data_IF_221074108784
#
_entry.id   IF_221074108784
#
_cell.length_a   1.000
_cell.length_b   1.000
_cell.length_c   1.000
_cell.angle_alpha   90.00
_cell.angle_beta   90.00
_cell.angle_gamma   90.00
#
_symmetry.space_group_name_H-M   'P 1'
#
loop_
_entity.id
_entity.type
_entity.pdbx_description
1 polymer ?
#
# COMPACT_ATOMS: atom_id res chain seq x y z
N UNK A 1 -28.25 20.12 4.43
CA UNK A 1 -26.92 20.73 5.12
C UNK A 1 -26.31 19.00 5.72
N UNK A 2 -25.89 18.19 4.62
CA UNK A 2 -25.02 17.09 4.67
C UNK A 2 -23.18 17.68 4.87
N UNK A 3 -23.03 18.17 4.10
CA UNK A 3 -22.02 18.63 3.19
C UNK A 3 -20.54 18.68 4.50
N UNK A 4 -21.14 19.45 5.62
CA UNK A 4 -19.27 19.65 6.44
C UNK A 4 -19.43 18.77 7.19
N UNK A 5 -19.92 17.94 8.05
CA UNK A 5 -20.05 16.54 8.51
C UNK A 5 -19.67 15.27 7.90
N UNK A 6 -19.88 15.20 6.34
CA UNK A 6 -19.13 14.16 5.85
C UNK A 6 -17.37 14.45 5.75
N UNK A 7 -17.38 16.19 5.08
CA UNK A 7 -16.27 16.42 4.98
C UNK A 7 -14.74 16.93 6.49
N UNK A 8 -15.72 17.28 7.47
CA UNK A 8 -14.92 16.87 8.80
C UNK A 8 -15.06 15.46 9.19
N UNK A 9 -15.86 14.20 8.53
CA UNK A 9 -14.70 12.75 8.66
C UNK A 9 -13.83 12.44 8.08
N UNK A 10 -14.26 12.46 6.78
CA UNK A 10 -12.76 12.19 5.98
C UNK A 10 -11.67 12.95 6.18
N UNK A 11 -11.49 14.06 6.98
CA UNK A 11 -10.22 14.65 7.39
C UNK A 11 -9.58 14.18 8.42
N UNK A 12 -10.83 13.58 9.52
CA UNK A 12 -10.58 12.63 10.77
C UNK A 12 -10.19 11.42 10.29
N UNK A 13 -10.51 10.63 9.46
CA UNK A 13 -9.93 9.63 8.83
C UNK A 13 -8.63 9.59 8.08
N UNK A 14 -8.66 10.62 7.52
CA UNK A 14 -6.79 10.55 6.84
C UNK A 14 -5.76 10.35 8.09
N UNK A 15 -6.38 11.42 9.28
CA UNK A 15 -5.64 11.77 10.76
C UNK A 15 -5.17 10.08 11.29
N UNK A 16 -6.32 9.59 11.21
CA UNK A 16 -6.87 8.30 11.99
C UNK A 16 -5.62 7.18 10.91
N UNK A 17 -5.85 7.56 9.48
CA UNK A 17 -4.70 6.61 9.00
C UNK A 17 -3.28 6.90 9.47
N UNK A 18 -2.77 8.07 8.96
CA UNK A 18 -1.46 8.49 9.82
C UNK A 18 -0.71 7.98 10.95
N UNK A 19 -1.80 8.58 12.11
CA UNK A 19 -1.50 7.68 13.34
C UNK A 19 -1.47 6.15 13.30
N UNK A 20 -2.48 5.30 12.58
CA UNK A 20 -2.44 3.93 12.68
C UNK A 20 -0.75 3.35 11.62
N UNK A 21 -1.10 4.25 10.95
CA UNK A 21 0.46 3.65 9.93
C UNK A 21 1.68 4.18 10.17
N UNK A 22 1.35 5.36 11.81
CA UNK A 22 2.56 5.47 12.40
C UNK A 22 2.78 3.89 13.69
N UNK A 23 2.12 3.86 14.25
CA UNK A 23 2.00 2.80 15.26
C UNK A 23 1.61 1.86 15.38
N UNK A 24 0.88 1.22 14.03
CA UNK A 24 0.08 0.12 14.06
C UNK A 24 -1.09 0.36 15.00
N UNK A 25 -1.89 -0.91 14.61
CA UNK A 25 -3.47 -1.19 15.34
C UNK A 25 -3.15 -1.14 16.81
N UNK A 26 -2.02 -1.87 18.23
CA UNK A 26 -2.17 -2.19 19.49
C UNK A 26 -1.27 -0.95 19.66
N UNK A 27 -0.59 -0.44 19.30
CA UNK A 27 0.07 0.96 19.26
C UNK A 27 -0.28 2.11 19.49
N UNK A 28 -1.56 1.98 18.89
CA UNK A 28 -2.41 3.76 18.76
C UNK A 28 -3.66 3.49 20.06
N UNK A 29 -3.42 4.22 20.89
CA UNK A 29 -4.88 4.46 21.56
C UNK A 29 -5.74 5.49 21.48
N UNK A 30 -6.87 4.97 22.06
CA UNK A 30 -7.86 5.65 22.09
C UNK A 30 -7.80 6.97 22.50
N UNK A 31 -7.09 7.67 22.91
CA UNK A 31 -6.75 8.90 23.18
C UNK A 31 -5.60 9.72 22.32
N UNK A 32 -4.62 8.92 21.93
CA UNK A 32 -3.69 9.52 20.81
C UNK A 32 -4.57 9.71 19.26
N UNK A 33 -5.94 8.80 19.09
CA UNK A 33 -6.58 8.92 18.03
C UNK A 33 -7.34 10.15 17.95
N UNK A 34 -8.08 10.29 19.30
CA UNK A 34 -8.91 11.62 19.41
C UNK A 34 -7.98 13.47 19.61
N UNK A 35 -6.90 12.84 19.60
CA UNK A 35 -5.74 13.91 19.71
C UNK A 35 -5.58 14.11 18.46
N UNK A 36 -5.27 13.32 17.62
CA UNK A 36 -4.77 13.55 16.39
C UNK A 36 -5.47 13.79 14.80
N UNK A 37 -6.98 12.90 15.43
CA UNK A 37 -8.21 13.35 14.68
C UNK A 37 -8.74 14.98 14.98
N UNK A 38 -8.03 15.48 16.14
CA UNK A 38 -8.88 16.50 16.68
C UNK A 38 -10.42 16.45 17.05
N UNK A 39 -10.99 15.10 17.09
CA UNK A 39 -12.16 15.21 17.26
C UNK A 39 -12.92 14.84 18.87
N UNK A 40 -14.35 14.84 19.28
CA UNK A 40 -14.32 14.34 20.77
C UNK A 40 -14.34 12.76 20.62
N UNK A 41 -14.50 12.31 22.27
CA UNK A 41 -14.55 11.02 22.11
C UNK A 41 -16.01 10.67 21.43
N UNK A 42 -17.11 11.52 21.72
CA UNK A 42 -18.48 10.99 21.65
C UNK A 42 -18.79 11.27 19.45
N UNK A 43 -18.13 12.04 19.43
CA UNK A 43 -17.90 12.64 17.87
C UNK A 43 -17.47 10.99 17.03
N UNK A 44 -16.23 10.74 17.65
CA UNK A 44 -15.46 9.21 17.05
C UNK A 44 -16.06 8.30 17.02
N UNK A 45 -17.09 7.85 18.09
CA UNK A 45 -17.91 6.71 18.49
C UNK A 45 -19.34 6.91 17.76
N UNK A 46 -19.76 8.07 17.61
CA UNK A 46 -20.74 8.29 16.79
C UNK A 46 -20.55 8.42 15.27
N UNK A 47 -19.69 8.50 14.95
CA UNK A 47 -19.22 8.69 13.22
C UNK A 47 -18.24 7.06 12.34
N UNK A 48 -17.62 6.72 13.52
CA UNK A 48 -16.88 5.38 13.43
C UNK A 48 -17.13 3.98 14.22
N UNK A 49 -18.22 4.39 15.24
CA UNK A 49 -18.37 3.09 16.09
C UNK A 49 -17.03 2.84 17.25
N UNK A 50 -16.27 2.22 17.19
CA UNK A 50 -15.61 2.21 17.90
C UNK A 50 -13.89 2.01 17.09
N UNK A 51 -13.02 1.61 17.93
CA UNK A 51 -11.75 1.73 17.39
C UNK A 51 -11.15 0.59 16.54
N UNK A 52 -11.86 -0.59 16.43
CA UNK A 52 -11.60 -1.43 15.62
C UNK A 52 -12.51 -1.25 14.40
N UNK A 53 -13.47 -0.97 14.16
CA UNK A 53 -14.27 -0.22 13.16
C UNK A 53 -13.60 0.89 12.27
N UNK A 54 -12.87 1.76 12.93
CA UNK A 54 -12.20 2.99 12.42
C UNK A 54 -10.42 2.61 11.90
N UNK A 55 -10.67 1.43 12.54
CA UNK A 55 -9.24 0.71 11.48
C UNK A 55 -9.45 0.22 10.91
N UNK A 56 -10.32 -0.43 10.69
CA UNK A 56 -10.68 -1.51 9.13
C UNK A 56 -11.08 -0.24 8.09
N UNK A 57 -12.00 0.59 8.30
CA UNK A 57 -12.09 1.69 7.46
C UNK A 57 -11.03 2.62 6.56
N UNK A 58 -10.23 2.88 8.10
CA UNK A 58 -8.55 3.60 7.69
C UNK A 58 -7.76 2.60 6.50
N UNK A 59 -7.79 1.07 6.93
CA UNK A 59 -6.73 0.05 6.18
C UNK A 59 -7.65 -0.53 5.00
N UNK A 60 -8.87 -0.16 4.85
CA UNK A 60 -9.80 -0.68 3.47
C UNK A 60 -9.44 1.30 2.53
N UNK A 61 -9.46 1.89 3.34
CA UNK A 61 -9.15 3.20 2.72
C UNK A 61 -7.52 3.71 1.92
N UNK A 62 -6.97 3.32 2.83
CA UNK A 62 -5.75 3.29 2.76
C UNK A 62 -5.03 2.52 1.81
N UNK A 63 -5.82 0.93 1.64
CA UNK A 63 -5.21 0.00 0.58
C UNK A 63 -5.99 0.13 -0.49
N UNK A 64 -6.70 1.01 -0.67
CA UNK A 64 -7.50 1.34 -1.95
C UNK A 64 -7.06 2.27 -2.80
N UNK A 65 -6.64 3.39 -1.96
CA UNK A 65 -6.02 4.39 -2.89
C UNK A 65 -4.97 4.01 -3.18
N UNK A 66 -3.81 2.96 -2.08
CA UNK A 66 -2.21 3.05 -2.60
C UNK A 66 -2.48 2.09 -4.05
N UNK A 67 -3.33 0.89 -4.09
CA UNK A 67 -3.50 0.04 -5.38
C UNK A 67 -3.86 0.80 -6.49
N UNK A 68 -4.97 1.36 -6.01
CA UNK A 68 -5.22 2.67 -7.05
C UNK A 68 -4.34 3.13 -7.78
N UNK A 69 -3.02 4.35 -7.27
CA UNK A 69 -2.58 4.72 -7.07
C UNK A 69 -1.15 3.87 -8.32
N UNK A 70 -0.55 2.64 -7.58
CA UNK A 70 -0.08 1.96 -8.29
C UNK A 70 -0.51 1.51 -9.20
N UNK A 71 -1.33 1.22 -9.68
CA UNK A 71 -2.01 0.29 -10.95
C UNK A 71 -2.19 1.42 -11.93
N UNK A 72 -2.33 2.69 -11.47
CA UNK A 72 -2.17 3.97 -12.54
C UNK A 72 -1.35 4.08 -13.08
N UNK A 73 -0.02 4.13 -12.08
CA UNK A 73 1.75 4.63 -12.76
C UNK A 73 1.66 2.95 -13.37
N UNK A 74 1.31 1.53 -13.31
CA UNK A 74 1.49 0.69 -14.01
C UNK A 74 1.00 0.25 -15.41
N UNK A 75 -0.29 1.23 -15.74
CA UNK A 75 -0.54 1.58 -16.73
C UNK A 75 -0.29 3.18 -17.65
N UNK A 76 0.54 3.62 -16.89
CA UNK A 76 0.98 5.05 -17.28
C UNK A 76 1.39 5.27 -18.62
N UNK A 77 1.87 4.46 -19.31
CA UNK A 77 2.78 4.12 -20.56
C UNK A 77 2.30 2.94 -21.64
N UNK A 78 2.79 3.21 -23.06
CA UNK A 78 2.44 1.75 -23.39
C UNK A 78 2.83 0.88 -23.72
N UNK A 79 4.30 1.24 -23.14
CA UNK A 79 5.11 -0.02 -22.91
C UNK A 79 4.90 -0.81 -21.61
N UNK A 80 4.25 -1.80 -21.85
CA UNK A 80 3.99 -2.60 -20.43
C UNK A 80 5.44 -2.44 -19.25
N UNK A 81 6.50 -3.34 -19.88
CA UNK A 81 7.71 -2.80 -18.66
C UNK A 81 8.12 -1.94 -18.53
N UNK A 82 7.89 -0.67 -19.10
CA UNK A 82 7.95 0.90 -18.76
C UNK A 82 7.37 0.82 -17.85
N UNK A 83 5.82 0.55 -17.79
CA UNK A 83 4.84 0.58 -16.49
C UNK A 83 5.63 -0.37 -14.71
N UNK A 84 6.11 -1.20 -15.46
CA UNK A 84 6.87 -1.92 -14.11
C UNK A 84 8.01 -0.78 -13.41
N UNK A 85 8.88 -0.36 -14.31
CA UNK A 85 9.93 0.15 -14.07
C UNK A 85 9.56 1.48 -13.17
N UNK A 86 8.13 2.44 -13.60
CA UNK A 86 7.57 3.70 -13.43
C UNK A 86 7.08 2.95 -12.03
N UNK A 87 6.57 2.07 -12.11
CA UNK A 87 5.66 1.60 -10.23
C UNK A 87 6.77 1.18 -9.51
N UNK A 88 7.74 0.71 -9.77
CA UNK A 88 9.02 0.37 -8.71
C UNK A 88 9.97 1.73 -8.44
N UNK A 89 10.05 2.64 -9.40
CA UNK A 89 10.93 3.64 -9.22
C UNK A 89 10.03 5.06 -8.59
N UNK A 90 8.53 4.92 -8.46
CA UNK A 90 7.47 5.11 -8.09
C UNK A 90 7.44 5.29 -6.22
N UNK A 91 7.84 3.54 -5.96
CA UNK A 91 7.62 2.66 -4.82
C UNK A 91 8.83 3.41 -3.99
N UNK A 92 10.21 3.87 -4.89
CA UNK A 92 11.51 3.60 -4.08
C UNK A 92 12.09 5.44 -3.93
N UNK A 93 10.71 5.94 -4.82
CA UNK A 93 10.48 7.65 -4.60
C UNK A 93 10.06 7.98 -3.23
N UNK A 94 8.65 7.24 -2.75
CA UNK A 94 7.70 7.22 -2.20
C UNK A 94 8.83 7.28 -0.62
N UNK A 95 9.39 5.87 -0.79
CA UNK A 95 10.26 5.63 0.53
C UNK A 95 11.20 6.36 0.72
N UNK A 96 12.12 7.05 -0.14
CA UNK A 96 13.14 8.42 0.25
C UNK A 96 12.77 9.43 0.73
N UNK A 97 11.41 9.78 -0.20
CA UNK A 97 10.37 11.18 0.33
C UNK A 97 10.23 11.29 1.45
N UNK A 98 9.93 10.15 2.83
CA UNK A 98 9.36 9.88 4.18
C UNK A 98 10.49 9.95 4.66
N UNK A 99 11.09 10.55 5.77
CA UNK A 99 12.45 9.92 6.61
C UNK A 99 11.47 8.52 7.64
N UNK A 100 10.33 8.30 7.56
CA UNK A 100 9.98 7.68 8.31
C UNK A 100 8.93 6.56 7.52
N UNK A 101 9.29 5.99 6.91
CA UNK A 101 8.41 5.86 5.80
C UNK A 101 7.67 4.35 6.57
N UNK A 102 6.42 4.64 6.21
CA UNK A 102 5.10 4.25 6.76
C UNK A 102 3.67 3.47 6.00
N UNK A 103 3.82 2.23 6.56
CA UNK A 103 2.52 1.49 4.94
C UNK A 103 1.54 0.32 5.84
N UNK A 104 0.55 1.15 6.32
CA UNK A 104 -0.45 0.79 6.80
C UNK A 104 -0.99 -1.00 7.03
N UNK A 105 -0.97 -1.07 5.32
CA UNK A 105 -0.75 -2.33 5.05
C UNK A 105 0.07 -3.69 5.45
N UNK A 106 1.84 -2.93 4.99
CA UNK A 106 2.31 -3.95 5.66
C UNK A 106 2.19 -4.09 7.01
N UNK A 107 2.17 -2.93 8.15
CA UNK A 107 2.00 -2.88 9.61
C UNK A 107 0.57 -4.25 9.80
N UNK A 108 -0.33 -4.24 8.96
CA UNK A 108 -1.53 -5.12 9.05
C UNK A 108 -1.46 -6.08 8.85
N UNK A 109 -0.69 -6.70 8.11
CA UNK A 109 -0.13 -7.81 8.08
C UNK A 109 1.04 -8.39 9.01
N UNK A 110 1.78 -7.62 9.06
CA UNK A 110 2.49 -7.76 10.56
C UNK A 110 2.10 -7.96 11.56
N UNK A 111 0.96 -7.34 12.35
CA UNK A 111 0.35 -7.18 13.74
C UNK A 111 -0.54 -8.73 13.71
N UNK A 112 -1.37 -8.26 12.96
CA UNK A 112 -2.61 -9.37 12.73
C UNK A 112 -2.19 -10.68 11.98
N UNK A 113 -1.53 -11.00 10.35
CA UNK A 113 -1.01 -12.31 10.20
C UNK A 113 -2.20 -12.60 9.36
N UNK A 114 -2.96 -13.87 10.25
CA UNK A 114 -4.23 -13.97 9.44
C UNK A 114 -5.26 -14.20 10.80
N UNK A 115 -4.78 -14.09 11.72
CA UNK A 115 -5.52 -13.81 13.05
C UNK A 115 -6.83 -13.60 13.08
N UNK A 116 -7.07 -12.34 12.23
CA UNK A 116 -8.05 -11.17 12.44
C UNK A 116 -8.65 -11.41 11.10
N UNK A 117 -10.30 -12.18 10.79
CA UNK A 117 -10.85 -12.44 9.82
C UNK A 117 -10.96 -11.25 8.73
N UNK A 118 -11.62 -10.00 9.52
CA UNK A 118 -12.04 -8.93 9.23
C UNK A 118 -10.58 -7.84 7.91
N UNK A 119 -9.56 -7.90 8.46
CA UNK A 119 -8.51 -7.41 8.73
C UNK A 119 -7.70 -8.22 7.45
N UNK A 120 -7.88 -9.84 7.47
CA UNK A 120 -7.62 -10.70 6.49
C UNK A 120 -8.08 -10.45 5.12
N UNK A 121 -9.68 -9.98 5.07
CA UNK A 121 -10.64 -9.77 3.73
C UNK A 121 -9.99 -8.78 3.25
N UNK A 122 -9.91 -7.38 3.73
CA UNK A 122 -9.28 -6.51 3.41
C UNK A 122 -8.07 -6.57 2.57
N UNK A 123 -6.82 -7.02 3.16
CA UNK A 123 -5.34 -7.42 2.84
C UNK A 123 -5.37 -8.83 1.62
N UNK A 124 -6.42 -9.69 1.64
CA UNK A 124 -6.35 -10.42 0.39
C UNK A 124 -6.78 -9.87 -0.42
N UNK A 125 -8.32 -9.33 -0.04
CA UNK A 125 -8.54 -8.63 -1.50
C UNK A 125 -7.57 -7.47 -2.03
N UNK A 126 -6.84 -6.72 -1.40
CA UNK A 126 -6.10 -5.42 -2.23
C UNK A 126 -4.76 -6.39 -2.93
N UNK A 127 -4.39 -7.30 -2.15
CA UNK A 127 -3.40 -8.32 -2.74
C UNK A 127 -3.72 -8.82 -4.08
N UNK A 128 -4.99 -9.65 -4.16
CA UNK A 128 -5.38 -10.06 -5.55
C UNK A 128 -5.75 -9.06 -6.17
N UNK A 129 -6.17 -7.80 -6.34
CA UNK A 129 -6.26 -7.03 -7.21
C UNK A 129 -4.83 -6.75 -8.12
N UNK A 130 -4.11 -6.85 -6.99
CA UNK A 130 -2.66 -5.90 -7.76
C UNK A 130 -1.95 -7.25 -8.43
N UNK A 131 -2.36 -8.24 -8.01
CA UNK A 131 -1.63 -9.50 -8.21
C UNK A 131 -1.97 -9.76 -9.94
N UNK A 132 -3.33 -9.27 -9.97
CA UNK A 132 -4.38 -9.26 -11.35
C UNK A 132 -3.68 -8.47 -12.25
N UNK A 133 -3.45 -6.90 -11.63
CA UNK A 133 -2.75 -6.28 -12.70
C UNK A 133 -1.49 -6.33 -13.23
N UNK A 134 -0.48 -6.63 -12.22
CA UNK A 134 0.68 -6.88 -12.79
C UNK A 134 0.81 -8.12 -13.46
N UNK A 135 -0.17 -9.42 -12.94
CA UNK A 135 -0.07 -10.35 -14.13
C UNK A 135 -0.45 -10.05 -15.78
N UNK A 136 -1.29 -9.61 -15.59
CA UNK A 136 -2.26 -9.14 -17.02
C UNK A 136 -0.82 -7.83 -17.58
N UNK A 137 0.10 -7.29 -17.20
CA UNK A 137 1.00 -6.33 -17.38
C UNK A 137 2.22 -7.21 -17.93
N UNK A 138 2.75 -7.69 -17.01
CA UNK A 138 3.51 -9.02 -17.59
C UNK A 138 3.10 -9.74 -18.88
N UNK A 139 1.57 -10.03 -18.80
CA UNK A 139 1.88 -10.73 -19.68
C UNK A 139 1.74 -10.07 -21.40
N UNK A 140 1.04 -8.70 -21.32
CA UNK A 140 1.53 -7.79 -22.06
C UNK A 140 2.81 -7.66 -22.57
N UNK A 141 3.93 -7.47 -21.61
CA UNK A 141 5.04 -7.13 -21.90
C UNK A 141 5.92 -8.71 -22.43
N UNK A 142 5.83 -9.72 -22.19
CA UNK A 142 5.69 -10.77 -22.90
C UNK A 142 5.20 -11.07 -24.29
N UNK A 143 3.78 -10.57 -24.51
CA UNK A 143 3.77 -10.20 -25.86
C UNK A 143 4.12 -9.68 -26.59
N UNK A 144 4.20 -8.38 -26.34
CA UNK A 144 5.43 -7.35 -27.12
C UNK A 144 6.84 -7.24 -27.15
N UNK A 145 7.14 -8.93 -26.44
CA UNK A 145 8.60 -9.22 -26.33
C UNK A 145 9.73 -8.66 -25.73
N UNK A 146 8.88 -7.63 -24.77
CA UNK A 146 9.50 -6.71 -23.85
C UNK A 146 10.12 -7.80 -22.46
N UNK A 147 9.41 -8.38 -22.24
CA UNK A 147 10.32 -9.84 -21.13
C UNK A 147 10.31 -10.82 -21.77
N UNK A 148 11.18 -11.80 -21.28
CA UNK A 148 11.57 -13.30 -21.78
C UNK A 148 10.00 -14.05 -21.47
N UNK A 149 9.74 -14.42 -23.02
CA UNK A 149 8.70 -15.37 -22.77
C UNK A 149 8.74 -16.72 -21.96
N UNK A 150 10.17 -17.05 -22.02
CA UNK A 150 9.81 -18.08 -20.37
C UNK A 150 9.72 -17.90 -19.06
N UNK A 151 9.41 -16.78 -18.84
CA UNK A 151 8.52 -15.92 -17.64
C UNK A 151 7.58 -16.11 -16.97
N UNK A 152 7.29 -17.29 -16.21
CA UNK A 152 5.63 -17.57 -15.90
C UNK A 152 5.58 -16.15 -15.32
N UNK A 153 4.13 -15.41 -15.73
CA UNK A 153 3.66 -14.21 -15.40
C UNK A 153 2.93 -14.32 -14.15
N UNK A 154 2.54 -15.52 -13.61
CA UNK A 154 2.03 -15.25 -12.17
C UNK A 154 3.25 -15.42 -11.26
N UNK A 155 4.20 -16.03 -10.97
CA UNK A 155 5.10 -15.84 -10.63
C UNK A 155 6.00 -14.66 -10.36
N UNK A 156 6.10 -14.22 -11.85
CA UNK A 156 6.73 -12.62 -11.98
C UNK A 156 6.08 -11.88 -11.34
N UNK A 157 4.42 -11.61 -11.14
CA UNK A 157 3.74 -10.67 -10.44
C UNK A 157 4.16 -10.99 -8.73
N UNK A 158 4.05 -12.10 -8.16
CA UNK A 158 4.18 -12.46 -6.89
C UNK A 158 5.54 -11.88 -6.50
N UNK A 159 6.70 -12.37 -7.55
CA UNK A 159 7.58 -11.76 -7.66
C UNK A 159 8.07 -9.97 -7.18
N UNK A 160 7.31 -9.03 -8.34
CA UNK A 160 7.12 -7.70 -8.32
C UNK A 160 6.60 -7.43 -6.80
N UNK A 161 5.28 -8.37 -6.67
CA UNK A 161 4.76 -7.66 -5.27
C UNK A 161 5.73 -7.45 -3.75
N UNK A 162 6.45 -9.25 -3.95
CA UNK A 162 7.47 -9.25 -3.07
C UNK A 162 8.79 -8.21 -2.93
N UNK A 163 9.07 -7.61 -4.33
CA UNK A 163 9.88 -6.50 -4.32
C UNK A 163 9.27 -5.38 -3.62
N UNK A 164 7.93 -4.97 -4.12
CA UNK A 164 7.69 -3.50 -3.68
C UNK A 164 7.62 -3.45 -2.13
N UNK A 165 6.97 -4.90 -1.44
CA UNK A 165 6.54 -4.80 0.02
C UNK A 165 8.39 -4.67 0.59
N UNK A 166 9.48 -5.35 0.28
CA UNK A 166 10.74 -5.32 0.36
C UNK A 166 11.62 -3.93 0.30
N UNK A 167 11.23 -3.30 -0.80
CA UNK A 167 11.90 -1.52 -0.44
C UNK A 167 11.14 -0.60 0.22
N UNK A 168 9.71 -1.21 0.97
CA UNK A 168 9.31 -0.33 1.94
C UNK A 168 10.21 -0.64 3.49
N UNK A 169 10.26 -2.11 3.40
CA UNK A 169 10.68 -2.68 4.71
C UNK A 169 12.20 -2.15 4.37
N UNK A 170 13.05 -2.36 3.34
CA UNK A 170 14.74 -2.05 3.57
C UNK A 170 14.20 -0.56 3.84
N UNK A 171 13.81 0.23 3.07
CA UNK A 171 13.68 1.70 3.35
C UNK A 171 13.35 1.88 4.84
N UNK A 172 12.05 1.34 5.57
CA UNK A 172 12.27 1.47 7.02
C UNK A 172 13.26 0.84 8.04
N UNK A 173 14.43 0.10 7.32
CA UNK A 173 15.24 -0.43 8.20
C UNK A 173 16.70 0.58 7.83
N UNK A 174 16.62 1.94 7.08
CA UNK A 174 17.53 3.01 7.07
C UNK A 174 18.36 2.14 5.62
N UNK A 175 17.74 1.24 4.75
CA UNK A 175 18.35 1.47 3.32
C UNK A 175 18.29 2.48 2.63
N UNK A 176 20.10 2.90 2.05
CA UNK A 176 20.45 3.86 1.02
C UNK A 176 19.35 4.21 0.09
N UNK A 177 18.92 5.57 -0.22
CA UNK A 177 18.30 5.45 -1.81
C UNK A 177 19.46 4.66 -2.96
N UNK A 178 20.35 4.51 -3.12
CA UNK A 178 21.13 4.14 -4.25
C UNK A 178 20.81 2.37 -3.82
N UNK A 179 20.52 1.81 -2.68
CA UNK A 179 20.46 0.40 -2.45
C UNK A 179 19.10 0.08 -2.99
N UNK A 180 18.18 0.80 -2.62
CA UNK A 180 16.48 0.81 -3.10
C UNK A 180 16.67 0.68 -4.55
N UNK A 181 17.09 1.85 -5.12
CA UNK A 181 17.16 1.72 -6.73
C UNK A 181 17.76 0.48 -7.19
N UNK A 182 19.14 0.17 -6.61
CA UNK A 182 19.67 -1.43 -7.42
C UNK A 182 18.49 -2.59 -6.83
N UNK A 183 17.77 -2.37 -5.62
CA UNK A 183 16.76 -3.64 -5.90
C UNK A 183 15.53 -3.45 -6.75
N UNK A 184 15.45 -2.36 -7.29
CA UNK A 184 14.06 -1.95 -8.24
C UNK A 184 14.64 -2.38 -9.96
N UNK A 185 16.36 -2.03 -10.09
CA UNK A 185 16.71 -2.15 -11.16
C UNK A 185 16.96 -3.73 -11.44
N UNK A 186 17.29 -4.60 -10.40
CA UNK A 186 17.88 -5.89 -10.16
C UNK A 186 16.61 -6.67 -10.64
N UNK A 187 15.35 -6.25 -9.92
CA UNK A 187 13.98 -6.97 -10.46
C UNK A 187 13.37 -6.94 -11.73
N UNK A 188 13.28 -5.84 -12.35
CA UNK A 188 13.43 -5.57 -13.78
C UNK A 188 14.60 -6.68 -15.02
N UNK A 189 15.26 -6.44 -14.06
CA UNK A 189 16.69 -7.11 -15.11
C UNK A 189 16.50 -8.96 -14.64
N UNK A 190 15.65 -9.02 -14.02
CA UNK A 190 15.32 -10.62 -13.84
C UNK A 190 13.92 -10.62 -14.87
N UNK A 191 13.42 -9.83 -15.21
CA UNK A 191 12.18 -10.22 -16.35
C UNK A 191 12.85 -10.59 -17.76
N UNK A 192 13.94 -9.99 -18.29
CA UNK A 192 14.76 -9.96 -19.55
C UNK A 192 15.57 -11.17 -19.35
#
# INVERSE_FOLDING_TARGET
MARPREFESEAALKKAIEAFSKHGYEGTSTDALLLAMGISRQSMYGAFGDKKRLYLEALQRYTAESISNQLRTLSSTSSPLKGLEAMLDLAVSLAIADPEPKCLGISAVCEFGRSDPEVTMITDMASRTMLFGLERRISEAKASGEICKSVDAQIAAQFIMATLAGIKIAARAGATAESLRGIARMAIRGLK
#
